data_IF_412905348768
#
_entry.id   IF_412905348768
#
_cell.length_a   1.000
_cell.length_b   1.000
_cell.length_c   1.000
_cell.angle_alpha   90.00
_cell.angle_beta   90.00
_cell.angle_gamma   90.00
#
_symmetry.space_group_name_H-M   'P 1'
#
loop_
_entity.id
_entity.type
_entity.pdbx_description
1 polymer ?
#
# COMPACT_ATOMS: atom_id res chain seq x y z
N UNK A 1 17.57 -6.49 1.91
CA UNK A 1 17.36 -5.19 1.11
C UNK A 1 16.01 -5.45 0.17
N UNK A 2 15.14 -4.43 0.39
CA UNK A 2 13.50 -5.14 -0.52
C UNK A 2 13.73 -5.03 -2.04
N UNK A 3 13.71 -6.39 -2.78
CA UNK A 3 13.94 -6.47 -3.54
C UNK A 3 13.05 -5.97 -5.06
N UNK A 4 11.61 -5.22 -4.70
CA UNK A 4 10.94 -4.59 -5.34
C UNK A 4 11.10 -2.93 -4.78
N UNK A 5 10.48 -2.17 -5.86
CA UNK A 5 10.23 -0.63 -5.61
C UNK A 5 8.34 -0.76 -6.01
N UNK A 6 7.91 -0.31 -4.97
CA UNK A 6 6.92 0.69 -3.76
C UNK A 6 6.79 1.26 -4.40
N UNK A 7 5.79 1.82 -5.51
CA UNK A 7 5.26 3.49 -5.65
C UNK A 7 3.45 3.69 -5.39
N UNK A 8 3.64 4.32 -4.41
CA UNK A 8 2.48 4.71 -3.58
C UNK A 8 1.95 6.00 -4.12
N UNK A 9 0.96 6.15 -4.99
CA UNK A 9 0.30 7.05 -5.47
C UNK A 9 -1.46 7.74 -4.94
N UNK A 10 -1.52 8.87 -4.04
CA UNK A 10 -2.93 9.10 -3.28
C UNK A 10 -3.65 9.75 -4.71
N UNK A 11 -4.14 9.21 -5.57
CA UNK A 11 -5.06 9.83 -6.83
C UNK A 11 -6.29 10.92 -6.93
N UNK A 12 -6.59 10.52 -5.90
CA UNK A 12 -7.98 11.06 -5.29
C UNK A 12 -8.11 11.43 -4.09
N UNK A 13 -8.91 12.67 -3.45
CA UNK A 13 -9.14 12.91 -2.22
C UNK A 13 -10.28 13.40 -2.25
N UNK A 14 -11.59 12.34 -1.93
CA UNK A 14 -13.01 12.69 -1.54
C UNK A 14 -13.32 13.35 -0.37
N UNK A 15 -14.05 13.92 -0.42
CA UNK A 15 -14.71 14.40 1.12
C UNK A 15 -14.32 12.84 2.49
N UNK A 16 -15.37 12.08 2.27
CA UNK A 16 -15.30 11.07 3.05
C UNK A 16 -13.78 9.59 2.60
N UNK A 17 -13.76 9.39 1.18
CA UNK A 17 -12.79 8.88 0.89
C UNK A 17 -11.50 9.32 0.19
N UNK A 18 -10.26 8.14 0.23
CA UNK A 18 -9.20 8.83 -0.74
C UNK A 18 -8.82 7.51 -1.31
N UNK A 19 -8.31 8.01 -2.68
CA UNK A 19 -8.13 6.73 -3.96
C UNK A 19 -6.66 6.76 -3.62
N UNK A 20 -6.15 5.46 -3.33
CA UNK A 20 -4.43 5.04 -3.70
C UNK A 20 -4.53 4.40 -4.92
N UNK A 21 -3.32 4.20 -5.49
CA UNK A 21 -2.89 3.27 -6.50
C UNK A 21 -1.59 2.71 -6.27
N UNK A 22 -1.44 1.90 -5.58
CA UNK A 22 -0.21 1.03 -5.35
C UNK A 22 0.51 0.65 -6.63
N UNK A 23 1.96 0.62 -6.83
CA UNK A 23 2.08 0.19 -8.05
C UNK A 23 3.51 -0.94 -8.07
N UNK A 24 3.47 -2.08 -7.56
CA UNK A 24 4.96 -2.77 -7.18
C UNK A 24 5.34 -3.25 -8.59
N UNK A 25 6.88 -2.87 -8.70
CA UNK A 25 7.65 -3.08 -9.60
C UNK A 25 8.69 -3.97 -9.48
N UNK A 26 9.17 -5.41 -9.98
CA UNK A 26 9.99 -6.36 -9.70
C UNK A 26 11.72 -5.45 -10.03
N UNK A 27 12.62 -5.00 -9.39
CA UNK A 27 13.56 -4.80 -10.06
C UNK A 27 15.15 -5.83 -10.33
N UNK A 28 14.45 -7.15 -9.58
CA UNK A 28 15.17 -8.05 -9.23
C UNK A 28 15.36 -9.01 -11.13
N UNK A 29 16.19 -8.60 -11.69
CA UNK A 29 15.90 -8.97 -13.05
C UNK A 29 16.34 -10.63 -13.20
N UNK A 30 16.60 -11.19 -12.08
CA UNK A 30 17.14 -12.51 -11.91
C UNK A 30 16.44 -13.43 -11.29
N UNK A 31 15.09 -13.13 -10.44
CA UNK A 31 14.27 -13.62 -10.01
C UNK A 31 12.75 -13.31 -10.02
N UNK A 32 11.87 -14.27 -10.33
CA UNK A 32 10.31 -14.18 -10.25
C UNK A 32 9.96 -14.13 -9.14
N UNK A 33 8.50 -13.56 -8.55
CA UNK A 33 8.35 -13.93 -7.30
C UNK A 33 6.69 -14.67 -7.68
N UNK A 34 6.82 -15.88 -7.11
CA UNK A 34 5.30 -16.76 -7.28
C UNK A 34 4.71 -16.34 -5.86
N UNK A 35 3.50 -16.52 -6.11
CA UNK A 35 3.03 -15.99 -4.45
C UNK A 35 3.42 -15.01 -3.25
N UNK A 36 3.46 -14.12 -4.16
CA UNK A 36 4.29 -13.15 -3.63
C UNK A 36 3.27 -12.48 -2.40
N UNK A 37 4.09 -12.27 -1.47
CA UNK A 37 3.14 -11.21 -0.06
C UNK A 37 3.53 -9.30 -0.27
N UNK A 38 2.83 -8.83 0.12
CA UNK A 38 2.74 -7.30 0.53
C UNK A 38 2.02 -6.89 1.81
N UNK A 39 3.09 -7.16 2.72
CA UNK A 39 2.33 -6.46 4.11
C UNK A 39 2.44 -5.11 3.77
N UNK A 40 1.77 -4.14 4.29
CA UNK A 40 1.71 -2.51 4.63
C UNK A 40 1.24 -2.45 5.93
N UNK A 41 1.80 -1.32 6.87
CA UNK A 41 1.22 -0.87 8.05
C UNK A 41 1.00 0.73 7.39
N UNK A 42 -0.43 1.08 8.10
CA UNK A 42 -1.11 2.09 7.59
C UNK A 42 -2.11 2.45 8.95
N UNK A 43 -2.15 3.65 9.65
CA UNK A 43 -3.32 3.72 10.56
C UNK A 43 -4.70 3.73 9.84
N UNK A 44 -5.04 3.67 8.67
CA UNK A 44 -5.96 3.80 8.15
C UNK A 44 -6.65 2.76 7.47
N UNK A 45 -6.15 1.34 8.00
CA UNK A 45 -6.70 0.07 7.20
C UNK A 45 -7.22 -0.69 7.93
N UNK A 46 -8.09 -0.07 8.88
CA UNK A 46 -8.83 -0.42 10.41
C UNK A 46 -10.34 -0.66 9.26
N UNK A 47 -10.70 0.31 7.89
CA UNK A 47 -11.96 0.77 7.24
C UNK A 47 -11.51 0.47 5.60
N UNK A 48 -10.78 -0.86 5.33
CA UNK A 48 -10.46 -0.54 3.86
C UNK A 48 -11.63 -0.83 3.09
N UNK A 49 -12.05 -0.35 2.03
CA UNK A 49 -13.88 -0.11 1.96
C UNK A 49 -13.72 -1.17 0.28
N UNK A 50 -13.04 -0.75 -0.11
CA UNK A 50 -12.64 -1.31 -1.57
C UNK A 50 -11.31 -1.97 -2.21
N UNK A 51 -10.93 -2.63 -2.45
CA UNK A 51 -9.60 -3.32 -3.08
C UNK A 51 -10.03 -3.65 -4.71
N UNK A 52 -9.23 -3.46 -5.50
CA UNK A 52 -9.42 -3.88 -7.31
C UNK A 52 -7.94 -4.20 -7.32
N UNK A 53 -7.68 -5.45 -8.21
CA UNK A 53 -6.37 -5.73 -8.82
C UNK A 53 -5.16 -6.80 -7.53
N UNK A 54 -6.24 -6.70 -6.23
CA UNK A 54 -5.14 -7.70 -5.61
C UNK A 54 -6.25 -8.65 -4.55
N UNK A 55 -5.45 -9.35 -3.70
CA UNK A 55 -6.36 -9.92 -2.70
C UNK A 55 -5.52 -9.12 -1.49
N UNK A 56 -6.75 -9.26 -0.52
CA UNK A 56 -6.37 -8.68 1.15
C UNK A 56 -6.36 -9.65 2.20
N UNK A 57 -6.05 -9.20 3.19
CA UNK A 57 -6.41 -9.62 4.54
C UNK A 57 -5.90 -9.18 5.78
N UNK A 58 -6.51 -8.43 6.27
CA UNK A 58 -6.22 -7.33 7.66
C UNK A 58 -5.37 -8.82 8.80
N UNK A 59 -4.22 -8.31 9.10
CA UNK A 59 -3.42 -8.90 10.50
C UNK A 59 -3.64 -8.17 11.58
N UNK A 60 -4.40 -8.69 12.12
CA UNK A 60 -4.61 -8.38 13.61
C UNK A 60 -2.93 -8.26 14.13
N UNK A 61 -3.22 -7.15 14.96
CA UNK A 61 -1.41 -7.68 15.65
C UNK A 61 -1.67 -8.09 16.84
N UNK A 62 -0.95 -9.46 17.44
CA UNK A 62 -1.26 -10.11 18.63
C UNK A 62 -0.92 -9.22 19.88
N UNK A 63 -0.55 -8.07 19.69
CA UNK A 63 -0.43 -7.52 21.14
C UNK A 63 -1.54 -5.99 21.58
N UNK A 64 -2.78 -6.44 20.94
CA UNK A 64 -3.75 -5.82 21.82
C UNK A 64 -4.94 -5.75 20.95
N UNK A 65 -5.89 -5.74 21.27
CA UNK A 65 -7.32 -5.17 20.35
C UNK A 65 -7.77 -4.06 19.93
N UNK A 66 -6.99 -3.51 18.94
CA UNK A 66 -7.11 -2.12 18.76
C UNK A 66 -6.35 -1.75 17.66
N UNK A 67 -5.33 -2.14 17.35
CA UNK A 67 -4.40 -1.77 15.99
C UNK A 67 -4.35 -2.71 15.07
N UNK A 68 -5.84 -2.75 14.03
CA UNK A 68 -6.07 -3.27 12.53
C UNK A 68 -5.04 -2.49 11.77
N UNK A 69 -3.63 -1.14 11.77
CA UNK A 69 -3.07 -0.69 10.84
C UNK A 69 -2.40 -1.86 10.16
N UNK A 70 -2.51 -3.01 10.25
CA UNK A 70 -1.79 -3.42 9.44
C UNK A 70 -2.57 -4.68 8.51
N UNK A 71 -2.51 -4.67 6.73
CA UNK A 71 -2.87 -5.29 6.04
C UNK A 71 -1.95 -6.25 5.03
N UNK A 72 -2.18 -7.15 4.87
CA UNK A 72 -1.33 -8.13 3.67
C UNK A 72 -1.88 -8.17 2.50
N UNK A 73 -1.61 -8.11 1.38
CA UNK A 73 -1.71 -8.43 0.49
C UNK A 73 -1.24 -9.04 -0.90
N UNK A 74 -2.16 -9.70 -1.96
CA UNK A 74 -1.19 -10.75 -2.95
C UNK A 74 -1.68 -10.89 -3.72
N UNK A 75 -1.36 -11.51 -4.81
CA UNK A 75 -2.24 -11.55 -6.09
C UNK A 75 -3.43 -12.29 -6.54
N UNK A 76 -4.08 -12.19 -7.50
CA UNK A 76 -5.21 -13.05 -7.60
C UNK A 76 -4.90 -14.05 -9.04
N UNK A 77 -5.13 -15.29 -8.68
CA UNK A 77 -4.14 -16.13 -9.65
C UNK A 77 -5.51 -16.14 -10.18
N UNK A 78 -5.37 -16.54 -12.26
CA UNK A 78 -3.77 -16.80 -12.37
C UNK A 78 -3.25 -15.36 -13.39
N UNK A 79 -4.46 -14.56 -12.62
CA UNK A 79 -3.97 -12.81 -12.98
C UNK A 79 -2.17 -12.44 -12.80
N UNK A 80 -1.76 -12.49 -11.58
CA UNK A 80 -0.65 -11.69 -11.14
C UNK A 80 -0.18 -12.18 -9.87
N UNK A 81 -0.53 -13.61 -9.91
CA UNK A 81 0.11 -14.46 -8.65
C UNK A 81 1.60 -14.58 -9.07
N UNK A 82 1.98 -14.17 -10.29
CA UNK A 82 3.90 -13.83 -10.67
C UNK A 82 4.03 -13.10 -10.83
N UNK A 83 4.90 -12.17 -10.08
CA UNK A 83 5.68 -10.66 -10.63
C UNK A 83 7.14 -11.20 -10.91
N UNK A 84 7.03 -11.20 -12.54
CA UNK A 84 8.28 -11.50 -13.07
C UNK A 84 9.32 -10.15 -13.40
N UNK A 85 10.43 -10.31 -13.68
CA UNK A 85 11.12 -9.23 -14.11
C UNK A 85 10.66 -7.98 -14.63
N UNK A 86 11.28 -6.76 -14.22
CA UNK A 86 10.48 -5.32 -15.08
C UNK A 86 10.65 -5.15 -16.38
N UNK A 87 9.35 -5.07 -16.61
CA UNK A 87 8.71 -4.94 -17.68
C UNK A 87 7.16 -5.08 -18.21
N UNK A 88 6.31 -5.30 -19.23
CA UNK A 88 5.17 -5.56 -19.52
C UNK A 88 4.93 -6.43 -18.06
N UNK A 89 5.03 -7.21 -17.65
CA UNK A 89 4.28 -8.20 -16.48
C UNK A 89 5.25 -7.75 -15.78
N UNK A 90 6.05 -7.01 -15.02
CA UNK A 90 7.34 -6.95 -14.16
C UNK A 90 6.49 -5.50 -13.20
N UNK A 91 5.14 -5.11 -13.20
CA UNK A 91 4.36 -4.37 -12.04
C UNK A 91 2.92 -4.50 -12.38
N UNK A 92 2.87 -4.71 -11.31
CA UNK A 92 1.53 -5.16 -10.30
C UNK A 92 0.66 -3.91 -9.65
N UNK A 93 -0.13 -3.54 -10.96
CA UNK A 93 -1.17 -2.00 -10.14
C UNK A 93 -2.58 -2.51 -9.33
N UNK A 94 -2.61 -2.11 -8.24
CA UNK A 94 -3.88 -1.93 -7.37
C UNK A 94 -4.16 -0.59 -7.28
N UNK A 95 -5.62 -0.47 -6.64
CA UNK A 95 -6.38 0.81 -6.17
C UNK A 95 -6.75 0.08 -5.01
N UNK A 96 -6.71 0.75 -3.72
CA UNK A 96 -7.07 1.30 -2.77
C UNK A 96 -8.31 2.60 -2.45
N UNK A 97 -9.52 1.96 -2.13
CA UNK A 97 -10.56 2.93 -1.88
C UNK A 97 -10.55 2.84 -0.18
N UNK A 98 -10.04 3.83 0.64
CA UNK A 98 -9.96 4.03 1.76
C UNK A 98 -10.97 4.93 2.12
N UNK A 99 -11.39 4.76 3.75
CA UNK A 99 -12.56 5.53 4.39
C UNK A 99 -12.07 6.66 5.15
N UNK A 100 -12.27 8.03 4.97
CA UNK A 100 -11.55 8.98 6.10
C UNK A 100 -11.93 8.99 7.70
N UNK A 101 -11.02 8.64 8.52
CA UNK A 101 -11.38 8.35 10.04
C UNK A 101 -11.32 10.37 10.22
N UNK A 102 -12.58 10.89 10.63
CA UNK A 102 -11.79 12.16 10.88
C UNK A 102 -10.71 12.21 12.28
N UNK A 103 -10.56 11.43 13.10
CA UNK A 103 -9.77 11.22 13.95
C UNK A 103 -8.74 11.15 13.64
N UNK A 104 -8.37 10.67 12.96
CA UNK A 104 -6.56 10.40 12.54
C UNK A 104 -6.53 10.74 11.48
N UNK A 105 -7.05 11.16 10.16
CA UNK A 105 -6.88 11.82 8.88
C UNK A 105 -6.31 13.32 9.19
N UNK A 106 -5.10 13.42 9.01
CA UNK A 106 -4.61 14.86 8.42
C UNK A 106 -3.88 15.00 7.04
N UNK A 107 -4.00 16.37 6.88
CA UNK A 107 -2.88 16.58 5.88
C UNK A 107 -1.70 16.99 5.62
N UNK A 108 -1.07 16.44 7.06
CA UNK A 108 0.44 16.63 7.36
C UNK A 108 1.39 15.63 7.41
N UNK A 109 2.81 16.20 6.98
CA UNK A 109 4.03 15.53 6.94
C UNK A 109 3.65 13.90 6.43
N UNK A 110 3.40 13.69 5.21
CA UNK A 110 3.13 12.35 4.48
C UNK A 110 2.06 11.34 5.22
N UNK A 111 1.12 12.07 6.12
CA UNK A 111 0.04 10.66 6.92
C UNK A 111 -0.34 10.12 5.51
N UNK A 112 -0.90 10.39 4.52
CA UNK A 112 -1.19 9.40 3.47
C UNK A 112 -0.71 8.19 2.78
N UNK A 113 0.77 8.71 3.30
CA UNK A 113 1.82 7.52 3.14
C UNK A 113 2.03 6.10 3.84
N UNK A 114 2.48 4.69 3.46
CA UNK A 114 2.40 4.06 4.47
C UNK A 114 3.46 4.21 5.45
N UNK A 115 2.99 3.91 6.77
CA UNK A 115 4.73 4.08 7.85
C UNK A 115 6.01 2.81 7.77
N UNK A 116 5.34 1.85 7.48
CA UNK A 116 5.83 0.47 7.31
C UNK A 116 5.71 -0.66 5.55
N UNK A 117 6.24 -0.88 4.93
CA UNK A 117 6.14 -2.00 3.87
C UNK A 117 7.04 -2.80 4.15
N UNK A 118 6.74 -4.77 3.59
CA UNK A 118 7.74 -5.75 3.90
C UNK A 118 6.91 -5.99 2.20
N UNK A 119 7.62 -6.68 1.30
CA UNK A 119 7.57 -7.65 0.53
C UNK A 119 8.18 -8.86 0.77
N UNK A 120 7.62 -10.30 0.78
CA UNK A 120 7.61 -11.15 1.47
C UNK A 120 8.95 -11.58 2.30
N UNK A 121 8.36 -10.76 3.11
CA UNK A 121 9.18 -10.95 4.85
C UNK A 121 10.15 -9.63 4.84
N UNK A 122 10.57 -9.52 3.43
CA UNK A 122 12.06 -8.64 3.65
C UNK A 122 11.51 -6.68 3.83
N UNK A 123 12.16 -5.91 4.81
CA UNK A 123 11.73 -4.85 4.63
C UNK A 123 11.67 -4.14 3.84
N UNK A 124 11.18 -3.21 2.96
CA UNK A 124 11.43 -1.96 2.32
C UNK A 124 11.10 -0.46 2.85
N UNK A 125 12.28 0.23 2.03
CA UNK A 125 12.95 1.22 2.89
C UNK A 125 11.65 2.56 2.28
N UNK A 126 11.36 3.38 3.42
CA UNK A 126 10.39 4.22 3.18
C UNK A 126 11.13 5.67 3.10
N UNK A 127 11.17 6.87 2.67
CA UNK A 127 11.49 7.83 2.42
C UNK A 127 11.28 9.06 3.47
N UNK A 128 11.75 9.82 4.72
CA UNK A 128 11.55 10.14 5.45
C UNK A 128 10.09 10.88 5.20
N UNK A 129 8.97 11.33 6.36
CA UNK A 129 8.07 11.91 6.22
C UNK A 129 8.38 13.08 5.33
N UNK A 130 9.06 14.08 6.19
CA UNK A 130 9.42 15.01 5.72
C UNK A 130 9.97 15.43 4.08
N UNK A 131 9.92 14.07 3.43
CA UNK A 131 10.38 13.93 2.22
C UNK A 131 9.32 13.65 0.98
N UNK A 132 8.19 13.38 1.59
CA UNK A 132 6.90 13.46 1.32
C UNK A 132 5.94 14.79 0.69
N UNK A 133 5.67 14.54 -0.76
CA UNK A 133 4.58 15.92 -0.48
C UNK A 133 3.59 16.52 -0.06
N UNK A 134 2.92 17.46 0.24
CA UNK A 134 2.14 17.57 1.49
C UNK A 134 0.93 17.43 0.14
N UNK A 135 -0.23 17.16 0.71
CA UNK A 135 -1.02 16.79 -0.10
C UNK A 135 -1.46 18.63 0.02
N UNK A 136 -2.22 18.73 -0.96
CA UNK A 136 -2.58 20.02 -1.78
C UNK A 136 -4.40 20.35 -0.55
N UNK A 137 -4.42 21.61 -0.07
CA UNK A 137 -4.79 21.79 0.71
C UNK A 137 -6.52 22.21 0.43
N UNK A 138 -6.86 22.18 -0.77
CA UNK A 138 -7.94 22.25 -1.65
C UNK A 138 -8.84 21.00 -2.11
N UNK A 139 -7.72 19.83 -1.61
CA UNK A 139 -8.66 18.67 -2.02
C UNK A 139 -9.59 18.79 -0.99
N UNK A 140 -11.06 19.14 -1.49
CA UNK A 140 -12.35 19.47 -0.64
C UNK A 140 -12.76 18.07 0.56
N UNK A 141 -12.65 19.15 1.68
CA UNK A 141 -13.72 18.02 3.18
C UNK A 141 -15.26 18.46 2.80
#
# INVERSE_FOLDING_TARGET
MCPVKIHWHVKQNYKEYWRVQITITNFDFRTNYTEWNLVIQHPNFDNITQLSGLNYKPLSTPYGPGLNDTAMFWGVKPYNDVLTQDGKLGAVQAELLLRKDSRTFTFEKGWAFPHRAYFNGDNCVMPSPENYPSLPPNASV
#
